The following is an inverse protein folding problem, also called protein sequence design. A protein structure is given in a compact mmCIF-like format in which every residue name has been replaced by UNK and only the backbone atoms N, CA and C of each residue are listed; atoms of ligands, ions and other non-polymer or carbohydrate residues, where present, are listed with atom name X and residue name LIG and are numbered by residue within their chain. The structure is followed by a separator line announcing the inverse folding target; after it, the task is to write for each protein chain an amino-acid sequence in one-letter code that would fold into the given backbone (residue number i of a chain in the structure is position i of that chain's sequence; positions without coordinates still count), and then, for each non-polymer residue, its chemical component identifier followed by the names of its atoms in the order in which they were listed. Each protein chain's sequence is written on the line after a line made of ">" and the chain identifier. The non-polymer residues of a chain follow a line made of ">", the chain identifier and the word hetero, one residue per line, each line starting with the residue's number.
data_IF_852216542387
#
_entry.id   IF_852216542387
#
_cell.length_a   1.000
_cell.length_b   1.000
_cell.length_c   1.000
_cell.angle_alpha   90.00
_cell.angle_beta   90.00
_cell.angle_gamma   90.00
#
_symmetry.space_group_name_H-M   'P 1'
#
loop_
_entity.id
_entity.type
_entity.pdbx_description
1 polymer ?
#
# COMPACT_ATOMS: atom_id res chain seq x y z
N UNK A 1 13.03 47.27 47.76
CA UNK A 1 12.83 46.81 46.19
C UNK A 1 13.25 45.90 46.36
N UNK A 2 12.84 44.43 46.08
CA UNK A 2 13.01 43.15 45.29
C UNK A 2 12.79 42.64 44.10
N UNK A 3 13.15 42.59 43.12
CA UNK A 3 13.79 42.16 41.54
C UNK A 3 13.15 41.20 41.80
N UNK A 4 11.63 40.56 41.54
CA UNK A 4 10.92 39.00 40.69
C UNK A 4 11.75 39.06 38.97
N UNK A 5 12.63 38.44 38.99
CA UNK A 5 13.33 37.74 37.71
C UNK A 5 12.29 36.48 37.39
N UNK A 6 10.94 36.91 36.53
CA UNK A 6 10.38 35.42 35.51
C UNK A 6 11.41 35.36 34.58
N UNK A 7 11.69 34.26 34.92
CA UNK A 7 12.26 33.45 33.66
C UNK A 7 11.06 32.63 33.36
N UNK A 8 11.24 32.68 31.86
CA UNK A 8 9.69 32.22 30.78
C UNK A 8 11.19 30.76 30.66
N UNK A 9 10.65 29.61 30.83
CA UNK A 9 11.26 28.66 29.65
C UNK A 9 10.80 28.40 28.39
N UNK A 10 11.82 29.05 27.62
CA UNK A 10 11.81 29.13 26.19
C UNK A 10 11.63 28.08 25.85
N UNK A 11 10.76 26.91 25.33
CA UNK A 11 10.68 26.25 24.51
C UNK A 11 11.50 26.30 23.36
N UNK A 12 12.44 25.07 23.43
CA UNK A 12 13.63 25.36 21.98
C UNK A 12 12.68 24.89 20.59
N UNK A 13 13.06 25.69 20.02
CA UNK A 13 11.55 25.27 18.70
C UNK A 13 13.14 24.38 17.53
N UNK A 14 12.57 23.20 17.61
CA UNK A 14 12.99 22.03 17.49
C UNK A 14 12.60 22.60 15.93
N UNK A 15 14.63 22.59 15.75
CA UNK A 15 14.80 23.26 14.18
C UNK A 15 15.20 22.04 13.04
N UNK A 16 14.23 21.32 12.47
CA UNK A 16 14.60 20.69 11.91
C UNK A 16 15.93 21.09 10.86
N UNK A 17 16.37 19.64 10.43
CA UNK A 17 17.41 19.76 9.58
C UNK A 17 17.00 19.28 7.98
N UNK A 18 17.35 19.78 7.11
CA UNK A 18 16.92 19.22 5.76
C UNK A 18 18.26 18.68 4.68
N UNK A 19 18.09 17.78 4.30
CA UNK A 19 18.94 17.40 4.05
C UNK A 19 18.58 16.86 2.19
N UNK A 20 18.78 17.55 0.93
CA UNK A 20 18.80 17.32 -0.28
C UNK A 20 19.57 15.79 -0.52
N UNK A 21 18.59 14.81 -0.93
CA UNK A 21 18.67 13.60 -1.26
C UNK A 21 18.85 13.84 -2.96
N UNK A 22 19.40 12.62 -4.02
CA UNK A 22 19.56 12.93 -5.26
C UNK A 22 20.89 12.42 -6.48
N UNK A 23 20.90 12.04 -7.10
CA UNK A 23 21.49 11.01 -7.70
C UNK A 23 22.83 10.83 -7.64
N UNK A 24 23.72 12.08 -7.59
CA UNK A 24 24.91 12.52 -6.61
C UNK A 24 25.39 11.38 -5.51
N UNK A 25 24.06 11.64 -4.64
CA UNK A 25 23.90 10.66 -3.09
C UNK A 25 23.79 9.49 -3.31
N UNK A 26 23.25 8.89 -4.39
CA UNK A 26 23.46 7.24 -4.99
C UNK A 26 21.85 7.31 -5.26
N UNK A 27 20.90 8.15 -5.52
CA UNK A 27 19.29 7.93 -5.84
C UNK A 27 19.84 7.50 -7.24
N UNK A 28 18.45 6.28 -7.57
CA UNK A 28 18.85 6.29 -9.22
C UNK A 28 18.08 6.84 -10.35
N UNK A 29 17.41 7.85 -9.80
CA UNK A 29 17.07 8.74 -10.58
C UNK A 29 15.86 10.14 -10.05
N UNK A 30 15.94 11.22 -10.06
CA UNK A 30 15.71 12.30 -9.37
C UNK A 30 13.87 12.76 -9.57
N UNK A 31 13.49 12.01 -10.54
CA UNK A 31 12.15 11.78 -10.92
C UNK A 31 11.86 10.64 -10.17
N UNK A 32 11.20 11.24 -8.73
CA UNK A 32 10.49 10.64 -7.76
C UNK A 32 8.87 10.44 -8.03
N UNK A 33 8.36 8.60 -8.07
CA UNK A 33 6.88 8.60 -7.88
C UNK A 33 6.46 8.41 -7.24
N UNK A 34 6.92 7.76 -6.19
CA UNK A 34 6.06 7.57 -4.55
C UNK A 34 7.39 7.61 -3.81
N UNK A 35 7.01 7.57 -1.93
CA UNK A 35 7.34 7.19 -1.37
C UNK A 35 6.57 6.50 -0.01
N UNK A 36 7.41 5.46 0.28
CA UNK A 36 6.55 4.36 1.28
C UNK A 36 7.95 3.99 2.38
N UNK A 37 7.11 4.04 3.67
CA UNK A 37 8.22 3.31 4.76
C UNK A 37 7.96 2.32 5.00
N UNK A 38 9.19 1.37 4.86
CA UNK A 38 9.17 0.40 5.10
C UNK A 38 9.07 -0.24 6.88
N UNK A 39 8.58 -1.72 6.85
CA UNK A 39 8.20 -2.10 8.33
C UNK A 39 9.64 -1.85 9.38
N UNK A 40 11.15 -2.13 8.62
CA UNK A 40 12.19 -1.95 9.53
C UNK A 40 12.56 -0.43 9.39
N UNK A 41 11.80 0.45 9.47
CA UNK A 41 12.08 1.82 9.23
C UNK A 41 12.99 2.72 8.07
N UNK A 42 12.99 1.48 7.20
CA UNK A 42 13.73 1.98 5.81
C UNK A 42 12.20 2.83 4.85
N UNK A 43 12.97 3.61 3.76
CA UNK A 43 12.50 4.28 2.98
C UNK A 43 12.16 3.89 1.34
N UNK A 44 11.06 3.59 0.86
CA UNK A 44 10.97 2.83 -0.08
C UNK A 44 11.05 3.89 -1.06
N UNK A 45 11.77 4.23 -2.05
CA UNK A 45 11.23 5.35 -3.05
C UNK A 45 11.55 4.90 -4.48
N UNK A 46 10.49 5.30 -5.01
CA UNK A 46 9.85 4.46 -6.44
C UNK A 46 10.46 5.76 -7.50
N UNK A 47 11.10 5.36 -8.51
CA UNK A 47 11.15 6.15 -9.81
C UNK A 47 10.83 5.61 -10.94
N UNK A 48 10.82 6.07 -12.02
CA UNK A 48 10.22 5.50 -12.97
C UNK A 48 10.38 4.07 -13.16
N UNK A 49 11.35 3.62 -13.12
CA UNK A 49 11.55 1.84 -13.06
C UNK A 49 12.69 1.21 -12.16
N UNK A 50 12.87 1.85 -11.16
CA UNK A 50 13.44 1.16 -9.49
C UNK A 50 12.76 1.63 -8.77
N UNK A 51 12.49 0.67 -7.83
CA UNK A 51 12.61 1.15 -6.40
C UNK A 51 14.00 1.12 -5.22
N UNK A 52 13.80 1.65 -5.44
CA UNK A 52 15.32 2.22 -4.16
C UNK A 52 14.98 2.11 -2.87
N UNK A 53 15.54 0.98 -1.87
CA UNK A 53 15.24 1.43 -0.31
C UNK A 53 16.48 1.92 0.56
N UNK A 54 16.14 2.70 0.86
CA UNK A 54 17.28 3.83 1.95
C UNK A 54 17.31 3.64 3.01
N UNK A 55 18.13 3.22 3.83
CA UNK A 55 18.33 2.94 5.20
C UNK A 55 18.94 4.31 5.92
N UNK A 56 19.06 5.52 4.98
CA UNK A 56 19.69 6.71 5.85
C UNK A 56 21.01 6.89 5.90
N UNK A 57 21.76 5.90 4.93
CA UNK A 57 23.44 5.83 4.82
C UNK A 57 23.65 5.38 3.29
N UNK A 58 22.47 4.10 2.71
CA UNK A 58 22.66 3.49 1.35
C UNK A 58 21.84 3.02 0.79
N UNK A 59 21.55 2.95 -0.55
CA UNK A 59 20.34 2.79 -1.27
C UNK A 59 21.24 1.46 -1.80
N UNK A 60 19.74 0.17 -1.84
CA UNK A 60 19.53 -1.20 -2.29
C UNK A 60 18.42 -0.93 -3.66
N UNK A 61 19.06 -1.79 -4.52
CA UNK A 61 18.13 -1.22 -6.09
C UNK A 61 17.37 -2.03 -6.56
N UNK A 62 16.28 -2.51 -6.71
CA UNK A 62 15.11 -2.89 -7.01
C UNK A 62 14.54 -3.11 -8.67
N UNK A 63 15.41 -3.05 -9.70
CA UNK A 63 14.84 -2.77 -11.16
C UNK A 63 13.91 -3.95 -11.61
N UNK A 64 12.84 -3.40 -12.31
CA UNK A 64 11.91 -3.71 -12.56
C UNK A 64 12.26 -4.40 -13.25
N UNK A 65 11.69 -5.94 -13.74
CA UNK A 65 12.05 -6.81 -14.74
C UNK A 65 10.67 -6.75 -15.36
N UNK A 66 10.68 -6.40 -17.36
CA UNK A 66 9.75 -6.33 -17.48
C UNK A 66 9.34 -7.33 -18.01
N UNK A 67 9.83 -8.18 -18.29
CA UNK A 67 9.63 -9.99 -18.79
C UNK A 67 8.64 -10.85 -18.26
N UNK A 68 8.65 -9.96 -16.77
CA UNK A 68 7.90 -11.36 -15.77
C UNK A 68 6.90 -10.79 -14.91
N UNK A 69 5.91 -9.85 -15.57
CA UNK A 69 5.06 -9.04 -14.97
C UNK A 69 3.46 -9.75 -14.58
N UNK A 70 2.83 -9.81 -13.60
CA UNK A 70 1.73 -9.87 -13.74
C UNK A 70 0.90 -8.90 -13.93
N UNK A 71 0.00 -9.29 -15.37
CA UNK A 71 -0.93 -7.79 -16.26
C UNK A 71 -2.40 -7.77 -15.64
N UNK A 72 -2.56 -6.81 -14.69
CA UNK A 72 -3.99 -6.66 -14.07
C UNK A 72 -4.44 -5.63 -15.27
N UNK A 73 -5.96 -5.84 -15.03
CA UNK A 73 -6.49 -4.88 -15.82
C UNK A 73 -6.84 -3.37 -15.38
N UNK A 74 -6.71 -3.35 -14.16
CA UNK A 74 -6.83 -1.59 -13.55
C UNK A 74 -5.84 -1.48 -12.36
N UNK A 75 -5.15 -0.39 -12.31
CA UNK A 75 -4.51 -0.25 -11.12
C UNK A 75 -4.44 1.48 -10.46
N UNK A 76 -5.38 2.51 -9.97
CA UNK A 76 -4.93 3.29 -9.30
C UNK A 76 -4.95 3.52 -8.05
N UNK A 77 -4.35 4.70 -7.21
CA UNK A 77 -3.33 5.15 -8.09
C UNK A 77 -2.06 3.97 -7.72
N UNK A 78 -0.82 3.74 -8.00
CA UNK A 78 0.13 3.74 -8.21
C UNK A 78 0.83 3.60 -6.31
N UNK A 79 1.32 2.17 -6.26
CA UNK A 79 1.46 1.87 -4.24
C UNK A 79 1.99 1.36 -4.25
N UNK A 80 2.84 1.06 -2.95
CA UNK A 80 3.45 0.08 -2.21
C UNK A 80 2.81 -0.88 -0.80
N UNK A 81 2.62 -1.79 -0.81
CA UNK A 81 1.90 -2.30 0.38
C UNK A 81 3.20 -3.16 0.85
N UNK A 82 3.28 -3.45 2.12
CA UNK A 82 4.23 -4.22 3.19
C UNK A 82 3.41 -5.03 4.04
N UNK A 83 3.56 -6.79 3.68
CA UNK A 83 2.07 -6.86 3.56
C UNK A 83 2.96 -8.14 5.21
N UNK A 84 3.94 -7.52 5.70
CA UNK A 84 4.23 -8.02 7.20
C UNK A 84 5.30 -9.39 7.23
N UNK A 85 5.48 -9.92 5.95
CA UNK A 85 6.25 -10.89 5.54
C UNK A 85 7.10 -11.05 4.98
N UNK A 86 7.83 -9.50 5.39
CA UNK A 86 9.24 -8.75 4.27
C UNK A 86 8.94 -8.88 2.61
N UNK A 87 7.79 -8.67 2.68
CA UNK A 87 7.34 -8.52 0.68
C UNK A 87 6.60 -7.25 0.96
N UNK A 88 7.17 -6.78 -0.33
CA UNK A 88 6.55 -5.62 -1.12
C UNK A 88 5.36 -6.10 -2.55
N UNK A 89 4.60 -5.99 -2.07
CA UNK A 89 3.14 -5.66 -3.11
C UNK A 89 3.38 -4.31 -3.71
N UNK A 90 3.70 -4.30 -4.58
CA UNK A 90 4.03 -2.65 -5.59
C UNK A 90 3.06 -2.97 -6.65
N UNK A 91 2.15 -1.94 -6.36
CA UNK A 91 1.12 -1.63 -7.23
C UNK A 91 1.26 -0.38 -8.67
N UNK A 92 1.27 -1.03 -9.41
CA UNK A 92 1.82 -0.33 -10.73
C UNK A 92 0.57 -0.06 -11.73
N UNK A 93 0.54 0.83 -13.07
CA UNK A 93 -0.98 0.95 -13.53
C UNK A 93 -1.53 -0.13 -14.23
N UNK A 94 -0.43 -0.87 -14.96
CA UNK A 94 -1.17 -2.35 -15.56
C UNK A 94 -0.28 -3.16 -14.89
N UNK A 95 0.74 -3.40 -13.72
CA UNK A 95 1.59 -4.66 -13.12
C UNK A 95 1.32 -4.55 -11.43
N UNK A 96 1.07 -5.80 -10.96
CA UNK A 96 1.27 -5.94 -9.62
C UNK A 96 2.68 -6.57 -9.89
N UNK A 97 3.86 -6.24 -8.84
CA UNK A 97 4.81 -6.88 -8.35
C UNK A 97 5.17 -7.65 -7.16
N UNK A 98 5.47 -8.54 -6.67
CA UNK A 98 5.80 -9.47 -5.61
C UNK A 98 7.11 -9.26 -5.47
N UNK A 99 7.85 -8.30 -4.40
CA UNK A 99 9.52 -8.38 -4.18
C UNK A 99 9.79 -9.05 -3.04
N UNK A 100 10.24 -9.89 -2.45
CA UNK A 100 10.30 -10.70 -1.41
C UNK A 100 11.81 -9.80 -0.63
N UNK A 101 11.77 -9.26 0.19
CA UNK A 101 13.15 -8.56 0.97
C UNK A 101 14.09 -9.12 1.45
N UNK A 102 13.78 -10.49 1.59
CA UNK A 102 14.85 -11.16 2.31
C UNK A 102 15.79 -11.83 1.27
N UNK A 103 15.16 -12.43 -0.12
CA UNK A 103 15.81 -12.91 -0.81
C UNK A 103 16.47 -11.98 -1.85
N UNK A 104 15.74 -10.65 -1.80
CA UNK A 104 16.33 -9.53 -2.72
C UNK A 104 15.60 -10.30 -4.48
N UNK A 105 14.30 -10.72 -4.55
CA UNK A 105 14.00 -11.35 -5.97
C UNK A 105 12.39 -10.86 -5.88
N UNK A 106 12.21 -10.61 -7.16
CA UNK A 106 10.88 -10.66 -7.36
C UNK A 106 9.96 -12.45 -7.16
N UNK A 107 9.03 -12.77 -6.94
CA UNK A 107 8.25 -13.66 -7.14
C UNK A 107 7.67 -13.32 -8.00
N UNK A 108 7.31 -13.94 -9.12
CA UNK A 108 6.70 -13.96 -9.97
C UNK A 108 5.53 -14.82 -10.10
N UNK A 109 5.16 -15.61 -9.48
CA UNK A 109 4.31 -16.58 -9.04
C UNK A 109 2.99 -15.81 -8.57
N UNK A 110 2.51 -14.79 -8.94
CA UNK A 110 1.43 -13.74 -8.26
C UNK A 110 0.17 -14.83 -8.54
N UNK A 111 0.11 -15.13 -9.42
CA UNK A 111 -1.18 -16.30 -9.81
C UNK A 111 -1.44 -17.23 -8.25
N UNK A 112 -0.58 -17.86 -8.27
CA UNK A 112 -0.34 -18.63 -7.01
C UNK A 112 -0.13 -18.31 -5.76
N UNK A 113 0.17 -17.37 -5.27
CA UNK A 113 -0.11 -16.44 -4.34
C UNK A 113 -1.28 -16.02 -4.06
N UNK A 114 -2.41 -15.24 -4.69
CA UNK A 114 -3.74 -15.04 -4.96
C UNK A 114 -4.38 -16.54 -4.77
N UNK A 115 -4.10 -17.36 -5.62
CA UNK A 115 -4.83 -18.61 -5.23
C UNK A 115 -4.96 -19.35 -3.76
N UNK A 116 -4.06 -18.92 -3.11
CA UNK A 116 -3.62 -19.65 -1.63
C UNK A 116 -4.45 -18.79 -0.84
N UNK A 117 -4.90 -17.43 -1.09
CA UNK A 117 -6.43 -16.29 -0.64
C UNK A 117 -7.63 -16.87 -1.01
N UNK A 118 -7.47 -17.73 -1.79
CA UNK A 118 -8.50 -18.26 -2.62
C UNK A 118 -9.40 -16.77 -3.33
N UNK A 119 -8.23 -16.82 -4.48
CA UNK A 119 -8.27 -15.93 -5.60
C UNK A 119 -8.30 -16.36 -6.65
N UNK A 120 -9.26 -17.07 -7.70
CA UNK A 120 -8.90 -17.84 -8.78
C UNK A 120 -8.78 -17.03 -10.56
N UNK A 121 -9.13 -15.25 -10.03
CA UNK A 121 -9.26 -14.40 -11.20
C UNK A 121 -8.61 -13.28 -10.90
N UNK A 122 -8.51 -12.69 -12.38
CA UNK A 122 -7.73 -11.59 -12.76
C UNK A 122 -7.71 -10.50 -11.67
N UNK A 123 -6.89 -9.28 -11.26
CA UNK A 123 -7.31 -8.67 -10.20
C UNK A 123 -7.21 -7.37 -10.64
N UNK A 124 -8.36 -6.45 -10.86
CA UNK A 124 -8.55 -5.27 -11.14
C UNK A 124 -8.21 -4.22 -10.00
N UNK A 125 -7.82 -4.33 -8.86
CA UNK A 125 -7.33 -3.99 -8.09
C UNK A 125 -6.83 -4.41 -6.49
N UNK A 126 -5.91 -4.22 -5.90
CA UNK A 126 -5.55 -4.60 -4.82
C UNK A 126 -5.34 -3.89 -3.55
N UNK A 127 -5.72 -3.61 -1.95
CA UNK A 127 -5.51 -3.22 -1.34
C UNK A 127 -4.94 -3.84 -0.10
N UNK A 128 -3.95 -3.56 0.81
CA UNK A 128 -3.45 -4.17 1.81
C UNK A 128 -3.75 -3.07 3.07
N UNK A 129 -4.18 -3.31 4.05
CA UNK A 129 -4.90 -2.35 5.12
C UNK A 129 -3.43 -2.56 6.37
N UNK A 130 -3.58 -1.73 7.27
CA UNK A 130 -2.53 -1.27 8.45
C UNK A 130 -2.50 -2.69 9.09
N UNK A 131 -3.53 -3.97 9.21
CA UNK A 131 -3.76 -5.06 9.85
C UNK A 131 -2.88 -5.86 9.52
N UNK A 132 -2.64 -5.80 7.76
CA UNK A 132 -2.21 -6.81 6.74
C UNK A 132 -3.09 -7.30 6.21
N UNK A 133 -4.39 -7.23 6.24
CA UNK A 133 -5.26 -7.88 5.42
C UNK A 133 -5.44 -7.02 4.35
N UNK A 134 -6.04 -8.38 3.18
CA UNK A 134 -6.08 -7.96 1.93
C UNK A 134 -7.54 -7.63 1.57
N UNK A 135 -7.97 -7.30 0.51
CA UNK A 135 -8.83 -6.30 -0.26
C UNK A 135 -8.56 -6.84 -1.47
N UNK A 136 -9.06 -7.48 -2.20
CA UNK A 136 -9.37 -7.77 -3.54
C UNK A 136 -10.37 -7.56 -4.45
N UNK A 137 -10.40 -6.63 -5.61
CA UNK A 137 -10.87 -6.19 -6.48
C UNK A 137 -10.97 -6.99 -7.68
N UNK A 138 -11.96 -7.83 -8.10
CA UNK A 138 -11.62 -8.84 -9.25
C UNK A 138 -12.43 -8.35 -10.58
N UNK A 139 -11.99 -9.28 -12.01
CA UNK A 139 -12.33 -8.66 -13.01
C UNK A 139 -13.74 -8.53 -13.41
N UNK A 140 -14.37 -9.09 -12.40
CA UNK A 140 -15.91 -9.25 -12.88
C UNK A 140 -16.48 -8.62 -12.11
N UNK A 141 -15.97 -7.44 -11.10
CA UNK A 141 -16.48 -6.35 -9.97
C UNK A 141 -17.01 -7.05 -8.95
N UNK A 142 -16.32 -8.17 -8.42
CA UNK A 142 -16.57 -8.56 -7.24
C UNK A 142 -15.32 -8.48 -6.66
N UNK A 143 -15.73 -7.50 -5.17
CA UNK A 143 -14.95 -7.44 -4.23
C UNK A 143 -15.10 -8.21 -2.67
N UNK A 144 -13.81 -8.26 -2.34
CA UNK A 144 -13.45 -9.55 -1.06
C UNK A 144 -12.34 -8.63 -0.48
N UNK A 145 -12.42 -9.29 0.82
CA UNK A 145 -11.71 -9.05 2.29
C UNK A 145 -11.48 -10.66 2.65
N UNK A 146 -9.68 -10.54 2.55
CA UNK A 146 -9.36 -11.80 3.22
C UNK A 146 -8.16 -11.51 4.26
N UNK A 147 -9.12 -12.02 5.69
CA UNK A 147 -8.55 -12.14 6.84
C UNK A 147 -7.35 -12.71 7.18
N UNK A 148 -6.25 -12.20 7.34
CA UNK A 148 -4.75 -13.28 7.80
C UNK A 148 -4.89 -13.46 8.62
N UNK A 149 -4.95 -13.43 9.80
CA UNK A 149 -5.04 -13.52 11.03
C UNK A 149 -6.06 -15.25 11.18
N UNK A 150 -7.16 -14.96 10.47
CA UNK A 150 -8.57 -16.22 10.16
C UNK A 150 -7.88 -17.10 9.04
N UNK A 151 -7.63 -16.78 7.90
CA UNK A 151 -6.80 -17.45 7.23
C UNK A 151 -8.60 -17.40 6.28
N UNK A 152 -9.50 -16.44 6.07
CA UNK A 152 -10.53 -16.76 5.66
C UNK A 152 -10.74 -15.30 4.45
N UNK A 153 -11.38 -15.73 3.30
CA UNK A 153 -11.87 -14.95 2.44
C UNK A 153 -13.24 -14.29 2.80
N UNK A 154 -13.88 -13.48 3.24
CA UNK A 154 -15.16 -13.09 2.84
C UNK A 154 -15.73 -12.50 1.81
N UNK A 155 -16.44 -12.70 0.44
CA UNK A 155 -17.12 -11.75 -0.47
C UNK A 155 -17.94 -10.47 0.30
N UNK A 156 -17.88 -9.32 0.07
CA UNK A 156 -17.92 -8.10 0.45
C UNK A 156 -19.66 -7.67 -0.49
N UNK A 157 -18.81 -7.52 -2.01
CA UNK A 157 -20.33 -7.08 -3.02
C UNK A 157 -19.76 -7.89 -4.07
N UNK A 158 -20.98 -8.28 -4.49
CA UNK A 158 -20.67 -9.51 -5.50
C UNK A 158 -20.81 -8.39 -7.12
N UNK A 159 -19.87 -8.12 -8.07
CA UNK A 159 -19.99 -7.77 -9.23
C UNK A 159 -21.55 -7.49 -10.09
N UNK A 160 -22.37 -8.36 -10.12
CA UNK A 160 -23.65 -8.43 -10.18
C UNK A 160 -24.39 -8.15 -9.32
N UNK A 161 -24.32 -7.57 -8.16
CA UNK A 161 -24.99 -7.47 -7.19
C UNK A 161 -25.59 -6.01 -7.68
N UNK A 162 -27.16 -5.74 -7.46
CA UNK A 162 -27.63 -4.32 -7.35
C UNK A 162 -27.19 -3.12 -6.66
N UNK A 163 -26.29 -3.71 -5.39
CA UNK A 163 -25.32 -2.82 -5.24
C UNK A 163 -23.91 -2.06 -5.74
N UNK A 164 -23.40 -3.34 -6.29
CA UNK A 164 -22.28 -2.54 -7.47
C UNK A 164 -22.82 -2.11 -8.77
N UNK A 165 -24.12 -2.14 -9.40
CA UNK A 165 -24.72 -1.73 -10.28
C UNK A 165 -24.86 -0.50 -10.02
N UNK A 166 -25.40 -0.16 -8.97
CA UNK A 166 -25.76 1.43 -8.54
C UNK A 166 -24.79 2.23 -7.80
N UNK A 167 -23.60 1.70 -7.23
CA UNK A 167 -22.86 2.56 -6.79
C UNK A 167 -21.39 2.55 -7.28
N UNK A 168 -21.19 1.23 -8.16
CA UNK A 168 -19.75 0.72 -8.59
C UNK A 168 -19.15 0.16 -7.71
N UNK A 169 -17.99 0.26 -8.08
CA UNK A 169 -16.14 -0.38 -7.76
C UNK A 169 -15.36 0.48 -6.59
N UNK A 170 -14.78 -0.20 -6.14
CA UNK A 170 -14.19 0.78 -4.62
C UNK A 170 -13.04 1.17 -5.28
N UNK A 171 -12.54 2.43 -5.23
CA UNK A 171 -11.69 3.12 -5.80
C UNK A 171 -10.26 3.08 -5.01
N UNK A 172 -10.47 3.34 -3.67
CA UNK A 172 -9.62 3.27 -2.43
C UNK A 172 -10.08 3.32 -1.10
N UNK A 173 -8.92 3.07 -0.40
CA UNK A 173 -9.83 2.51 0.97
C UNK A 173 -8.68 3.40 2.19
N UNK A 174 -9.22 3.47 2.81
CA UNK A 174 -7.99 4.53 4.02
C UNK A 174 -8.52 3.92 5.68
N UNK A 175 -7.59 3.50 6.32
CA UNK A 175 -7.98 3.25 7.16
C UNK A 175 -7.65 3.91 8.77
N UNK A 176 -8.37 3.89 10.04
CA UNK A 176 -8.40 4.84 10.61
C UNK A 176 -8.49 3.56 12.14
N UNK A 177 -7.50 3.79 12.51
CA UNK A 177 -7.64 2.57 14.08
C UNK A 177 -8.99 1.21 13.54
N UNK A 178 -10.01 1.25 13.82
CA UNK A 178 -10.68 -0.01 13.86
C UNK A 178 -11.65 -0.17 12.63
N UNK A 179 -11.52 1.35 11.62
CA UNK A 179 -12.60 1.18 10.37
C UNK A 179 -11.49 1.43 9.66
N UNK A 180 -12.24 1.17 8.36
CA UNK A 180 -12.00 1.08 7.29
C UNK A 180 -12.86 1.63 6.29
N UNK A 181 -12.31 2.73 5.63
CA UNK A 181 -13.36 3.79 4.85
C UNK A 181 -13.32 3.62 3.68
N UNK A 182 -14.34 2.71 2.95
CA UNK A 182 -14.11 2.70 0.73
C UNK A 182 -15.03 3.21 0.13
N UNK A 183 -13.86 4.45 -0.50
CA UNK A 183 -14.53 5.30 -1.33
C UNK A 183 -15.12 4.32 -3.15
N UNK A 184 -16.36 4.15 -3.39
CA UNK A 184 -16.67 3.69 -4.39
C UNK A 184 -16.55 4.70 -5.78
N UNK A 185 -16.39 4.27 -6.76
CA UNK A 185 -16.61 5.16 -8.13
C UNK A 185 -18.02 5.87 -8.03
N UNK A 186 -18.70 6.10 -7.92
CA UNK A 186 -19.98 6.69 -7.71
C UNK A 186 -19.33 7.81 -6.88
N UNK A 187 -18.89 7.72 -5.68
CA UNK A 187 -18.43 8.74 -5.00
C UNK A 187 -19.14 8.80 -3.31
N UNK A 188 -19.83 6.94 -3.22
CA UNK A 188 -20.51 6.66 -2.23
C UNK A 188 -18.91 6.44 -1.16
N UNK A 189 -18.90 6.37 0.14
CA UNK A 189 -18.20 6.13 0.97
C UNK A 189 -18.91 5.16 2.15
N UNK A 190 -18.20 4.25 2.09
CA UNK A 190 -18.76 3.09 3.34
C UNK A 190 -17.82 2.84 4.05
N UNK A 191 -18.23 2.67 5.88
CA UNK A 191 -17.58 2.43 6.93
C UNK A 191 -17.77 1.16 7.01
N UNK A 192 -15.84 0.26 6.66
CA UNK A 192 -16.06 -1.33 7.54
C UNK A 192 -16.04 -1.09 9.04
N UNK A 193 -16.72 -1.67 10.00
CA UNK A 193 -15.91 -1.98 11.25
C UNK A 193 -15.59 -3.30 11.52
N UNK A 194 -13.80 -3.25 11.88
CA UNK A 194 -13.01 -4.81 11.88
C UNK A 194 -13.29 -5.32 13.19
N UNK A 195 -14.06 -4.92 14.14
CA UNK A 195 -14.89 -5.56 15.37
C UNK A 195 -15.70 -6.34 15.38
N UNK A 196 -16.78 -6.18 14.65
CA UNK A 196 -18.33 -6.70 13.78
C UNK A 196 -17.40 -7.25 12.78
N UNK A 197 -16.69 -7.02 11.55
CA UNK A 197 -16.70 -7.47 10.19
C UNK A 197 -18.02 -7.29 9.51
N UNK A 198 -18.11 -6.12 9.92
CA UNK A 198 -19.24 -5.56 8.86
C UNK A 198 -19.17 -4.29 8.85
N UNK A 199 -20.48 -3.67 8.35
CA UNK A 199 -20.48 -2.36 8.10
C UNK A 199 -21.25 -1.42 8.64
N UNK A 200 -20.84 -0.39 8.91
CA UNK A 200 -21.97 0.65 10.01
C UNK A 200 -22.91 1.33 9.18
#
# INVERSE_FOLDING_TARGET
>A
ISFVCLVFPCKSVEQYKFRLIDVPDGLSDNQIRGLSMVPDGRVGIRTASILNIYDGASFEYFPYDKDRKYVWTYSRPPKEYYDGKDRVWMKELRYLLLLDLKTNAFNYDIQGELETMGIDKRLKNLFIDDAKNYWFLTEDNTFSFYDVGKHKKQVIDRGDSEFTQRYGVPLELAQYKNFCWIVYSSGLIRCWDYTSSDFL
#
